data_IF_048585015717
#
_entry.id   IF_048585015717
#
_cell.length_a   1.000
_cell.length_b   1.000
_cell.length_c   1.000
_cell.angle_alpha   90.00
_cell.angle_beta   90.00
_cell.angle_gamma   90.00
#
_symmetry.space_group_name_H-M   'P 1'
#
loop_
_entity.id
_entity.type
_entity.pdbx_description
1 polymer ?
#
# COMPACT_ATOMS: atom_id res chain seq x y z
N UNK A 1 -2.90 2.95 10.19
CA UNK A 1 -1.46 2.98 10.51
C UNK A 1 -0.80 3.96 9.57
N UNK A 2 -0.99 3.61 8.24
CA UNK A 2 -0.65 4.94 7.22
C UNK A 2 -1.21 5.59 7.11
N UNK A 3 -1.05 6.36 5.98
CA UNK A 3 -2.11 6.97 5.06
C UNK A 3 -2.45 6.26 3.31
N UNK A 4 -1.72 4.99 3.27
CA UNK A 4 -1.47 4.23 1.79
C UNK A 4 -3.05 4.21 1.60
N UNK A 5 -3.95 3.72 2.44
CA UNK A 5 -5.24 3.15 2.14
C UNK A 5 -6.25 4.75 2.29
N UNK A 6 -5.64 5.62 2.70
CA UNK A 6 -6.18 7.04 2.95
C UNK A 6 -6.22 8.04 1.15
N UNK A 7 -4.59 7.72 1.17
CA UNK A 7 -4.40 7.99 -0.57
C UNK A 7 -5.14 6.88 -1.69
N UNK A 8 -5.59 5.78 -1.32
CA UNK A 8 -6.51 5.23 -2.09
C UNK A 8 -7.83 5.81 -2.36
N UNK A 9 -8.38 6.09 -1.38
CA UNK A 9 -9.30 6.80 -1.18
C UNK A 9 -9.55 8.01 -1.80
N UNK A 10 -8.57 8.82 -1.66
CA UNK A 10 -8.45 10.59 -1.62
C UNK A 10 -9.03 10.45 -3.68
N UNK A 11 -7.82 9.65 -4.19
CA UNK A 11 -7.88 9.15 -5.62
C UNK A 11 -8.90 8.63 -6.03
N UNK A 12 -9.89 7.34 -5.58
CA UNK A 12 -11.02 7.39 -6.04
C UNK A 12 -12.22 8.37 -5.97
N UNK A 13 -11.79 9.90 -5.60
CA UNK A 13 -12.70 10.53 -5.45
C UNK A 13 -11.97 12.20 -6.54
N UNK A 14 -11.03 11.50 -7.24
CA UNK A 14 -10.49 12.26 -8.02
C UNK A 14 -9.67 13.11 -7.61
N UNK A 15 -9.23 13.61 -6.31
CA UNK A 15 -8.38 14.46 -5.37
C UNK A 15 -6.77 13.74 -5.45
N UNK A 16 -6.01 14.60 -4.75
CA UNK A 16 -4.43 14.24 -4.65
C UNK A 16 -4.37 14.34 -2.89
N UNK A 17 -3.25 13.49 -1.85
CA UNK A 17 -3.19 13.44 -0.83
C UNK A 17 -2.04 14.47 -0.58
N UNK A 18 -1.42 15.03 -1.45
CA UNK A 18 -0.74 15.90 -1.27
C UNK A 18 -0.52 17.11 -2.17
N UNK A 19 -0.23 18.38 -2.68
CA UNK A 19 -0.18 19.33 -3.21
C UNK A 19 0.63 19.02 -4.16
N UNK A 20 0.87 19.69 -5.04
CA UNK A 20 2.16 19.67 -6.34
C UNK A 20 3.19 20.03 -5.78
N UNK A 21 3.12 21.05 -4.64
CA UNK A 21 4.55 21.52 -4.83
C UNK A 21 5.42 20.44 -3.19
N UNK A 22 3.98 19.61 -2.57
CA UNK A 22 4.34 19.02 -1.56
C UNK A 22 4.33 19.55 -0.13
N UNK A 23 3.77 20.46 -0.24
CA UNK A 23 4.12 21.59 1.25
C UNK A 23 2.72 21.52 2.01
N UNK A 24 1.35 20.97 1.51
CA UNK A 24 0.33 20.82 2.22
C UNK A 24 -0.17 19.71 1.82
N UNK A 25 -1.65 19.43 2.45
CA UNK A 25 -2.34 18.59 1.66
C UNK A 25 -3.27 18.82 0.61
N UNK A 26 -3.59 17.91 -0.38
CA UNK A 26 -3.57 18.41 -1.89
C UNK A 26 -5.28 18.50 -2.00
N UNK A 27 -5.77 17.47 -1.18
CA UNK A 27 -7.31 17.53 -1.61
C UNK A 27 -7.90 18.75 -0.89
N UNK A 28 -9.41 19.40 -1.15
CA UNK A 28 -9.45 20.62 -0.98
C UNK A 28 -10.72 20.36 0.56
N UNK A 29 -11.82 19.92 0.39
CA UNK A 29 -12.08 19.74 1.46
C UNK A 29 -11.88 18.32 2.53
N UNK A 30 -12.12 19.14 3.40
CA UNK A 30 -11.79 17.99 4.82
C UNK A 30 -12.97 17.01 4.76
N UNK A 31 -14.42 16.88 4.26
CA UNK A 31 -15.38 16.49 4.19
C UNK A 31 -14.36 14.81 3.40
N UNK A 32 -13.60 14.65 3.31
CA UNK A 32 -13.44 13.54 2.24
C UNK A 32 -12.29 12.61 3.11
N UNK A 33 -11.56 13.28 4.16
CA UNK A 33 -10.78 13.01 4.83
C UNK A 33 -12.08 12.20 6.41
N UNK A 34 -12.83 12.90 6.43
CA UNK A 34 -14.01 12.95 7.58
C UNK A 34 -14.78 11.57 7.14
N UNK A 35 -15.30 11.74 6.11
CA UNK A 35 -15.92 10.40 5.71
C UNK A 35 -15.34 9.37 5.67
N UNK A 36 -13.87 9.28 5.58
CA UNK A 36 -13.07 7.79 5.17
C UNK A 36 -13.14 7.30 7.13
N UNK A 37 -13.03 8.44 8.03
CA UNK A 37 -12.69 8.19 9.13
C UNK A 37 -13.95 7.72 10.15
N UNK A 38 -15.25 8.00 9.46
CA UNK A 38 -16.12 8.13 9.45
C UNK A 38 -16.61 6.29 9.27
N UNK A 39 -16.56 5.89 8.03
CA UNK A 39 -16.64 4.52 7.13
C UNK A 39 -16.14 3.73 8.28
N UNK A 40 -14.58 3.80 8.54
CA UNK A 40 -13.66 2.66 9.75
C UNK A 40 -14.61 2.83 10.45
N UNK A 41 -14.83 3.78 11.30
CA UNK A 41 -15.83 4.20 12.64
C UNK A 41 -17.22 3.40 12.55
N UNK A 42 -17.95 3.08 11.61
CA UNK A 42 -18.80 2.51 11.31
C UNK A 42 -18.50 1.11 11.35
N UNK A 43 -17.71 0.53 10.65
CA UNK A 43 -17.35 -0.37 10.37
C UNK A 43 -17.12 -1.06 11.90
N UNK A 44 -16.37 -0.24 12.19
CA UNK A 44 -15.94 -1.08 13.82
C UNK A 44 -17.37 -1.54 14.74
N UNK A 45 -17.89 0.16 15.02
CA UNK A 45 -19.22 -0.40 15.40
C UNK A 45 -20.24 -1.29 15.00
N UNK A 46 -19.91 -2.01 13.96
CA UNK A 46 -20.88 -2.95 13.11
C UNK A 46 -19.85 -4.33 13.50
N UNK A 47 -18.92 -4.48 14.09
CA UNK A 47 -17.89 -5.74 14.45
C UNK A 47 -17.26 -5.85 13.08
N UNK A 48 -17.65 -5.37 12.28
CA UNK A 48 -16.81 -6.26 10.26
C UNK A 48 -15.62 -5.35 10.85
N UNK A 49 -14.93 -4.83 11.50
CA UNK A 49 -13.33 -4.29 11.36
C UNK A 49 -12.64 -4.46 12.83
N UNK A 50 -11.87 -4.56 13.18
CA UNK A 50 -11.13 -4.53 14.92
C UNK A 50 -10.66 -3.29 14.85
N UNK A 51 -11.24 -3.03 16.08
CA UNK A 51 -10.95 -1.15 17.00
C UNK A 51 -9.56 -1.46 16.98
N UNK A 52 -9.13 -0.19 17.48
CA UNK A 52 -7.96 0.42 17.26
C UNK A 52 -6.55 -0.88 18.58
N UNK A 53 -7.59 -1.22 19.51
CA UNK A 53 -6.93 -2.94 20.71
C UNK A 53 -6.48 -3.45 20.04
N UNK A 54 -7.47 -3.68 19.26
CA UNK A 54 -7.76 -5.67 18.58
C UNK A 54 -7.14 -5.74 17.61
N UNK A 55 -6.78 -4.95 16.92
CA UNK A 55 -5.93 -4.47 15.68
C UNK A 55 -4.54 -4.57 16.17
N UNK A 56 -4.28 -3.49 17.06
CA UNK A 56 -2.68 -3.76 18.02
C UNK A 56 -2.89 -5.34 18.31
N UNK A 57 -3.70 -6.17 19.03
CA UNK A 57 -3.19 -7.51 19.58
C UNK A 57 -2.97 -7.77 18.23
N UNK A 58 -3.88 -7.95 17.12
CA UNK A 58 -3.67 -9.02 15.78
C UNK A 58 -2.30 -8.16 15.62
N UNK A 59 -1.80 -7.26 15.56
CA UNK A 59 -0.07 -7.18 14.57
C UNK A 59 0.90 -7.92 15.52
N UNK A 60 0.72 -8.26 16.73
CA UNK A 60 1.54 -9.07 17.61
C UNK A 60 1.51 -10.48 17.21
N UNK A 61 0.58 -11.11 16.34
CA UNK A 61 0.45 -12.48 16.16
C UNK A 61 1.69 -12.70 14.47
N UNK A 62 2.17 -12.10 14.20
CA UNK A 62 3.18 -11.91 12.98
C UNK A 62 1.97 -12.31 11.79
N UNK A 63 2.36 -12.38 10.74
CA UNK A 63 1.91 -12.70 9.77
C UNK A 63 0.76 -13.67 9.15
N UNK A 64 1.65 -14.84 9.50
CA UNK A 64 1.00 -15.80 9.76
C UNK A 64 -0.09 -15.97 10.67
N UNK A 65 -0.06 -15.30 11.97
CA UNK A 65 -1.38 -15.80 12.67
C UNK A 65 -2.20 -14.27 12.68
N UNK A 66 -2.30 -13.60 11.56
CA UNK A 66 -3.58 -12.71 10.75
C UNK A 66 -4.80 -13.28 11.06
N UNK A 67 -5.91 -12.87 11.44
CA UNK A 67 -7.43 -13.66 10.93
C UNK A 67 -7.27 -13.64 9.48
N UNK A 68 -7.16 -13.32 8.75
CA UNK A 68 -7.35 -14.10 7.24
C UNK A 68 -6.70 -15.34 7.02
N UNK A 69 -5.35 -15.44 8.10
CA UNK A 69 -4.63 -16.20 7.59
C UNK A 69 -5.34 -17.68 7.99
N UNK A 70 -5.71 -17.01 9.77
CA UNK A 70 -6.17 -18.19 10.27
C UNK A 70 -7.77 -18.47 9.69
N UNK A 71 -8.05 -18.12 9.34
CA UNK A 71 -9.67 -18.40 8.37
C UNK A 71 -10.51 -17.75 9.50
N UNK A 72 -9.91 -16.76 10.32
CA UNK A 72 -11.49 -16.47 11.40
C UNK A 72 -11.56 -14.40 10.66
N UNK A 73 -10.86 -13.97 9.75
CA UNK A 73 -11.26 -13.09 9.45
C UNK A 73 -11.55 -13.20 7.45
N UNK A 74 -12.65 -12.37 6.88
CA UNK A 74 -12.51 -12.93 5.57
C UNK A 74 -11.72 -11.89 4.88
N UNK A 75 -11.56 -11.06 4.80
CA UNK A 75 -10.85 -9.86 3.77
C UNK A 75 -9.35 -9.40 5.00
N UNK A 76 -8.66 -8.78 4.37
CA UNK A 76 -7.29 -8.19 4.58
C UNK A 76 -6.73 -7.41 3.46
N UNK A 77 -6.77 -5.80 3.62
CA UNK A 77 -5.92 -4.85 2.59
C UNK A 77 -4.63 -4.77 2.90
N UNK A 78 -3.82 -5.73 2.24
CA UNK A 78 -2.54 -5.93 1.87
C UNK A 78 -1.74 -5.64 0.45
N UNK A 79 -0.39 -5.24 1.04
CA UNK A 79 -0.04 -5.66 -0.47
C UNK A 79 0.05 -6.74 -1.42
N UNK A 80 0.37 -6.69 -2.63
CA UNK A 80 -0.05 -8.24 -3.32
C UNK A 80 1.14 -9.53 -2.89
N UNK A 81 1.93 -9.49 -2.52
CA UNK A 81 3.20 -10.41 -2.09
C UNK A 81 2.22 -11.22 -1.07
N UNK A 82 1.32 -10.56 0.04
CA UNK A 82 0.50 -11.00 0.97
C UNK A 82 0.27 -12.59 1.35
N UNK A 83 -0.58 -13.07 0.07
CA UNK A 83 -1.00 -14.27 -0.22
C UNK A 83 0.16 -15.32 -0.75
N UNK A 84 1.32 -14.80 -1.26
CA UNK A 84 2.53 -15.47 -1.53
C UNK A 84 3.64 -15.93 -0.02
N UNK A 85 3.49 -14.75 1.04
CA UNK A 85 4.15 -14.66 1.70
C UNK A 85 3.79 -15.60 2.58
N UNK A 86 2.25 -15.90 3.31
CA UNK A 86 1.74 -16.84 4.05
C UNK A 86 1.60 -18.09 3.17
N UNK A 87 1.78 -18.66 2.12
CA UNK A 87 1.68 -19.40 1.62
C UNK A 87 1.65 -20.71 2.35
N UNK A 88 2.85 -20.67 2.92
CA UNK A 88 3.09 -21.94 3.74
C UNK A 88 2.65 -22.36 4.87
N UNK A 89 1.62 -21.11 5.38
CA UNK A 89 1.00 -21.36 6.62
C UNK A 89 -1.00 -21.57 5.75
N UNK A 90 -1.20 -20.94 4.33
CA UNK A 90 -2.92 -20.73 4.17
C UNK A 90 -2.34 -20.57 2.80
N UNK A 91 -2.40 -21.60 1.58
CA UNK A 91 -2.38 -21.46 0.42
C UNK A 91 -3.63 -21.62 -0.26
N UNK A 92 -4.94 -21.24 0.42
CA UNK A 92 -6.33 -21.03 0.09
C UNK A 92 -6.60 -19.40 -0.10
N UNK A 93 -5.62 -18.64 0.13
CA UNK A 93 -5.47 -16.83 0.13
C UNK A 93 -5.77 -16.59 -1.39
N UNK A 94 -6.67 -16.07 -1.67
CA UNK A 94 -6.85 -15.10 -3.00
C UNK A 94 -6.89 -13.87 -2.99
N UNK A 95 -6.53 -13.02 -3.98
CA UNK A 95 -6.21 -11.81 -4.11
C UNK A 95 -7.35 -11.25 -5.05
N UNK A 96 -8.07 -10.23 -4.88
CA UNK A 96 -8.55 -9.25 -5.56
C UNK A 96 -8.38 -7.84 -5.51
N UNK A 97 -8.93 -7.15 -6.35
CA UNK A 97 -8.67 -5.45 -6.68
C UNK A 97 -9.19 -5.13 -5.54
N UNK A 98 -8.82 -3.70 -4.81
CA UNK A 98 -9.73 -3.31 -4.23
C UNK A 98 -10.63 -2.59 -4.60
N UNK A 99 -12.17 -2.31 -3.45
CA UNK A 99 -13.08 -1.98 -3.56
C UNK A 99 -13.03 -0.39 -4.82
N UNK A 100 -14.15 -0.71 -5.51
CA UNK A 100 -13.87 1.10 -6.33
C UNK A 100 -15.02 1.42 -6.00
N UNK A 101 -15.30 3.38 -5.81
CA UNK A 101 -16.41 3.91 -5.54
C UNK A 101 -17.41 3.66 -6.80
N UNK A 102 -18.29 3.53 -5.98
CA UNK A 102 -19.82 3.42 -6.81
C UNK A 102 -19.84 4.61 -7.68
N UNK A 103 -19.48 4.70 -9.39
CA UNK A 103 -20.03 5.70 -10.29
C UNK A 103 -18.93 6.67 -10.50
N UNK A 104 -17.75 6.53 -9.81
CA UNK A 104 -16.40 6.93 -10.39
C UNK A 104 -15.58 6.25 -11.14
N UNK A 105 -15.43 6.87 -12.24
CA UNK A 105 -13.91 6.33 -13.16
C UNK A 105 -12.66 6.82 -12.78
N UNK A 106 -12.34 7.28 -11.65
CA UNK A 106 -11.12 8.11 -11.12
C UNK A 106 -10.81 6.73 -10.85
N UNK A 107 -8.98 6.75 -10.99
CA UNK A 107 -8.69 5.13 -10.19
C UNK A 107 -7.47 5.49 -9.80
N UNK A 108 -8.18 4.94 -8.50
CA UNK A 108 -7.57 5.01 -6.77
C UNK A 108 -6.16 4.54 -7.38
N UNK A 109 -6.09 3.57 -7.65
CA UNK A 109 -5.07 2.22 -7.39
C UNK A 109 -4.01 3.34 -8.41
N UNK A 110 -2.53 2.28 -8.11
CA UNK A 110 -1.11 2.59 -8.55
C UNK A 110 -0.34 1.52 -8.29
N UNK A 111 0.40 1.73 -9.82
CA UNK A 111 2.09 0.55 -9.51
C UNK A 111 2.70 1.43 -8.49
N UNK A 112 2.87 0.80 -6.90
CA UNK A 112 3.64 1.24 -5.97
C UNK A 112 4.95 0.45 -6.55
N UNK A 113 6.37 0.96 -6.51
CA UNK A 113 7.82 0.17 -7.02
C UNK A 113 8.04 -0.28 -5.37
N UNK A 114 7.81 -1.32 -5.01
CA UNK A 114 8.18 -2.14 -4.08
C UNK A 114 9.32 -1.62 -3.24
N UNK A 115 10.85 -1.45 -3.83
CA UNK A 115 11.81 -1.58 -3.49
C UNK A 115 12.85 -1.04 -4.85
N UNK A 116 13.88 -0.33 -4.69
CA UNK A 116 14.66 0.27 -5.83
C UNK A 116 16.21 0.04 -4.96
N UNK A 117 16.94 -0.33 -5.84
CA UNK A 117 18.62 -0.26 -6.03
C UNK A 117 18.95 1.32 -7.23
N UNK A 118 19.84 1.74 -6.44
CA UNK A 118 20.54 2.99 -6.10
C UNK A 118 22.07 3.03 -6.22
N UNK A 119 22.88 3.70 -7.54
CA UNK A 119 23.95 4.06 -7.59
C UNK A 119 23.64 5.28 -7.28
N UNK A 120 25.02 5.14 -6.11
CA UNK A 120 25.88 6.57 -5.18
C UNK A 120 26.56 7.30 -6.14
N UNK A 121 26.41 8.18 -6.43
CA UNK A 121 27.48 8.95 -6.81
C UNK A 121 28.97 9.27 -6.94
N UNK A 122 29.28 8.58 -5.83
CA UNK A 122 30.47 8.75 -5.36
C UNK A 122 31.32 7.37 -5.97
N UNK A 123 30.58 6.21 -6.12
CA UNK A 123 30.59 5.06 -6.64
C UNK A 123 31.79 4.90 -7.53
N UNK A 124 32.91 4.28 -7.47
CA UNK A 124 33.92 4.10 -8.51
C UNK A 124 34.38 2.89 -9.75
N UNK A 125 32.95 2.35 -9.06
CA UNK A 125 32.43 1.01 -9.91
C UNK A 125 30.96 0.81 -10.57
N UNK A 126 30.33 2.28 -10.95
CA UNK A 126 29.00 2.53 -11.26
C UNK A 126 28.78 1.44 -12.60
N UNK A 127 29.82 1.18 -13.67
CA UNK A 127 29.19 -0.02 -14.51
C UNK A 127 28.87 -0.94 -14.07
N UNK A 128 29.65 -1.82 -13.54
CA UNK A 128 29.60 -2.67 -12.28
C UNK A 128 28.34 -3.03 -12.02
N UNK A 129 28.29 -1.73 -11.32
CA UNK A 129 26.71 -1.94 -10.52
C UNK A 129 25.84 -1.39 -11.12
N UNK A 130 25.93 -1.22 -12.38
CA UNK A 130 24.48 -0.92 -12.86
C UNK A 130 24.85 -2.23 -14.12
N UNK A 131 25.51 -3.12 -14.03
CA UNK A 131 25.27 -4.67 -15.02
C UNK A 131 25.02 -5.30 -14.68
N UNK A 132 25.21 -5.22 -12.68
CA UNK A 132 23.99 -6.15 -11.54
C UNK A 132 22.96 -5.89 -11.38
N UNK A 133 22.67 -4.39 -11.42
CA UNK A 133 21.47 -4.54 -11.01
C UNK A 133 20.52 -4.63 -12.30
N UNK A 134 20.85 -4.33 -13.85
CA UNK A 134 20.29 -5.78 -14.95
C UNK A 134 20.08 -6.95 -14.79
N UNK A 135 21.38 -7.62 -14.64
CA UNK A 135 21.30 -8.69 -14.39
C UNK A 135 20.42 -9.55 -13.23
N UNK A 136 19.98 -8.63 -11.92
CA UNK A 136 19.74 -9.05 -10.91
C UNK A 136 17.46 -8.74 -11.27
N UNK A 137 17.61 -7.88 -11.87
CA UNK A 137 15.83 -7.54 -12.46
C UNK A 137 15.81 -7.98 -13.70
N UNK A 138 16.57 -8.46 -14.81
CA UNK A 138 16.57 -9.15 -15.99
C UNK A 138 16.94 -10.16 -16.43
N UNK A 139 17.48 -11.14 -15.63
CA UNK A 139 17.85 -12.53 -15.93
C UNK A 139 16.85 -13.71 -15.33
N UNK A 140 16.98 -14.58 -15.86
CA UNK A 140 16.10 -15.49 -15.53
C UNK A 140 16.67 -16.39 -14.76
N UNK A 141 18.05 -16.40 -14.37
CA UNK A 141 19.20 -16.94 -13.26
C UNK A 141 18.77 -16.18 -12.14
N UNK A 142 18.81 -14.97 -11.69
CA UNK A 142 18.57 -14.13 -11.24
C UNK A 142 17.22 -14.55 -9.99
N UNK A 143 16.38 -14.71 -10.92
CA UNK A 143 14.84 -14.20 -10.83
C UNK A 143 14.39 -16.05 -10.25
N UNK A 144 15.15 -17.05 -10.78
CA UNK A 144 14.83 -18.58 -10.41
C UNK A 144 15.56 -18.79 -8.96
N UNK A 145 16.38 -17.94 -8.38
CA UNK A 145 16.95 -18.06 -7.36
C UNK A 145 15.98 -17.20 -6.22
N UNK A 146 15.34 -15.92 -6.50
CA UNK A 146 14.96 -15.12 -5.98
C UNK A 146 13.14 -15.64 -6.07
N UNK A 147 12.87 -16.08 -6.77
CA UNK A 147 11.26 -17.16 -6.41
C UNK A 147 10.31 -15.76 -6.46
N UNK A 148 10.43 -14.43 -6.80
CA UNK A 148 9.44 -13.83 -6.91
C UNK A 148 9.58 -13.09 -4.80
N UNK A 149 10.75 -13.04 -3.89
CA UNK A 149 10.82 -13.17 -2.88
C UNK A 149 10.60 -11.42 -2.74
N UNK A 150 11.04 -10.69 -3.64
CA UNK A 150 10.89 -8.99 -3.56
C UNK A 150 9.72 -8.62 -3.99
N UNK A 151 8.91 -9.26 -4.16
CA UNK A 151 7.75 -9.04 -5.23
C UNK A 151 7.82 -9.42 -6.32
N UNK A 152 7.14 -8.85 -7.26
CA UNK A 152 6.59 -9.13 -8.49
C UNK A 152 7.55 -8.47 -9.40
N UNK A 153 8.74 -9.00 -10.01
CA UNK A 153 9.30 -8.29 -11.10
C UNK A 153 8.85 -8.11 -12.28
N UNK A 154 9.79 -6.74 -12.03
CA UNK A 154 9.06 -5.84 -13.31
C UNK A 154 8.87 -5.76 -14.43
N UNK A 155 10.24 -6.75 -14.74
CA UNK A 155 9.95 -7.25 -16.64
C UNK A 155 9.07 -7.74 -17.12
N UNK A 156 8.20 -7.76 -17.71
CA UNK A 156 7.37 -8.47 -18.11
C UNK A 156 7.76 -10.10 -18.76
N UNK A 157 8.70 -9.86 -19.56
CA UNK A 157 9.21 -11.25 -19.83
C UNK A 157 10.03 -12.04 -19.01
N UNK A 158 10.26 -11.53 -18.00
CA UNK A 158 10.55 -12.67 -16.87
C UNK A 158 8.85 -12.85 -15.83
N UNK A 159 8.26 -12.05 -15.95
CA UNK A 159 6.97 -12.70 -15.62
C UNK A 159 6.76 -13.79 -16.24
N UNK A 160 6.62 -13.86 -17.26
CA UNK A 160 6.42 -14.75 -18.45
C UNK A 160 7.06 -16.22 -18.01
N UNK A 161 8.35 -16.12 -18.32
CA UNK A 161 9.11 -16.54 -18.57
C UNK A 161 8.64 -17.81 -16.69
N UNK A 162 9.34 -16.99 -15.73
CA UNK A 162 8.87 -17.25 -14.64
C UNK A 162 7.10 -18.67 -14.27
N UNK A 163 6.53 -17.71 -14.91
CA UNK A 163 4.86 -18.33 -14.89
C UNK A 163 5.22 -19.66 -15.95
N UNK A 164 6.21 -19.71 -17.07
CA UNK A 164 6.27 -20.81 -18.12
C UNK A 164 6.89 -22.16 -17.16
N UNK A 165 8.07 -21.54 -16.35
CA UNK A 165 9.13 -22.34 -15.94
C UNK A 165 8.31 -23.44 -15.04
N UNK A 166 7.04 -23.62 -14.57
CA UNK A 166 6.25 -24.61 -13.80
C UNK A 166 6.52 -24.47 -12.45
N UNK A 167 7.44 -23.65 -11.78
CA UNK A 167 8.30 -23.53 -10.67
C UNK A 167 7.75 -22.64 -9.77
N UNK A 168 6.67 -21.72 -10.03
CA UNK A 168 5.83 -20.99 -9.06
C UNK A 168 4.65 -21.80 -8.62
N UNK A 169 4.45 -21.44 -7.35
CA UNK A 169 2.90 -21.79 -7.02
C UNK A 169 1.93 -21.39 -7.37
N UNK A 170 0.99 -21.53 -6.88
CA UNK A 170 -0.69 -20.89 -7.79
C UNK A 170 -0.93 -19.77 -7.33
N UNK A 171 -0.40 -19.49 -5.95
CA UNK A 171 -0.23 -18.30 -5.99
C UNK A 171 0.91 -16.89 -6.53
N UNK A 172 1.86 -17.17 -6.08
CA UNK A 172 2.83 -16.70 -7.04
C UNK A 172 2.48 -16.67 -8.83
N UNK A 173 1.84 -17.38 -9.52
CA UNK A 173 1.81 -17.49 -10.17
C UNK A 173 0.20 -16.26 -10.92
N UNK A 174 -0.64 -16.45 -9.64
CA UNK A 174 -1.57 -15.40 -9.65
C UNK A 174 -1.10 -13.73 -9.05
N UNK A 175 0.33 -13.83 -8.35
CA UNK A 175 0.05 -12.76 -8.14
C UNK A 175 0.97 -11.49 -9.45
N UNK A 176 1.64 -12.86 -10.14
CA UNK A 176 2.20 -12.26 -11.68
C UNK A 176 1.12 -12.06 -12.86
N UNK A 177 0.05 -12.47 -12.25
CA UNK A 177 -0.81 -12.30 -13.91
C UNK A 177 -1.26 -11.36 -13.12
N UNK A 178 -1.86 -11.20 -12.02
CA UNK A 178 -2.80 -10.03 -11.61
C UNK A 178 -2.44 -8.73 -11.62
N UNK A 179 -1.09 -8.32 -11.91
CA UNK A 179 -0.17 -7.09 -12.37
C UNK A 179 -1.01 -6.38 -13.57
N UNK A 180 -1.29 -7.13 -14.87
CA UNK A 180 -2.17 -6.83 -15.87
C UNK A 180 -3.14 -6.44 -15.80
N UNK A 181 -4.17 -7.09 -14.67
CA UNK A 181 -5.71 -6.87 -14.24
C UNK A 181 -5.50 -5.52 -13.56
N UNK A 182 -4.50 -5.27 -12.48
CA UNK A 182 -4.21 -4.43 -11.59
C UNK A 182 -4.18 -3.29 -12.59
N UNK A 183 -3.37 -3.30 -14.00
CA UNK A 183 -2.57 -2.20 -14.44
C UNK A 183 -4.22 -2.03 -15.33
N UNK A 184 -4.72 -2.07 -15.16
CA UNK A 184 -6.15 -1.87 -16.34
C UNK A 184 -6.78 -0.35 -14.80
N UNK A 185 -6.66 -0.78 -13.99
CA UNK A 185 -7.37 0.14 -12.72
C UNK A 185 -6.96 1.19 -12.24
N UNK A 186 -5.50 1.23 -12.41
CA UNK A 186 -4.08 1.90 -12.04
C UNK A 186 -4.48 3.34 -12.74
N UNK A 187 -4.13 4.56 -12.08
CA UNK A 187 -3.70 5.77 -12.52
C UNK A 187 -2.34 5.96 -12.44
N UNK A 188 -1.81 7.14 -12.67
CA UNK A 188 -0.48 7.17 -12.54
C UNK A 188 0.13 6.96 -11.16
N UNK A 189 1.35 6.49 -11.31
CA UNK A 189 1.69 6.54 -9.64
C UNK A 189 2.52 7.93 -9.18
N UNK A 190 2.02 7.57 -8.02
CA UNK A 190 2.58 9.27 -7.05
C UNK A 190 3.82 9.35 -7.77
N UNK A 191 4.34 10.27 -7.15
CA UNK A 191 5.75 11.13 -7.15
C UNK A 191 6.04 10.49 -5.57
N UNK A 192 7.40 10.54 -5.26
CA UNK A 192 7.90 10.18 -4.34
C UNK A 192 7.08 11.26 -2.84
N UNK A 193 7.22 9.99 -1.96
CA UNK A 193 6.56 10.58 -0.70
C UNK A 193 7.88 12.15 -0.38
N UNK A 194 6.80 12.84 0.31
CA UNK A 194 7.41 14.01 0.61
C UNK A 194 8.36 13.69 2.16
N UNK A 195 9.25 14.83 2.38
CA UNK A 195 10.24 14.68 3.55
C UNK A 195 9.71 14.95 4.59
N UNK A 196 8.82 14.23 5.64
CA UNK A 196 8.39 14.55 6.88
C UNK A 196 6.88 12.98 6.89
N UNK A 197 7.19 12.53 5.67
CA UNK A 197 6.30 11.77 5.48
C UNK A 197 5.90 10.32 6.66
N UNK A 198 6.84 9.92 7.54
CA UNK A 198 6.16 9.31 9.04
C UNK A 198 6.03 10.17 9.97
N UNK A 199 5.97 11.69 10.04
CA UNK A 199 5.57 12.35 10.85
C UNK A 199 3.75 12.77 10.64
N UNK A 200 3.72 13.37 9.13
CA UNK A 200 2.20 12.76 8.76
C UNK A 200 1.47 11.54 8.96
N UNK A 201 2.10 10.34 8.80
CA UNK A 201 1.36 9.32 9.20
C UNK A 201 1.24 9.14 10.36
N UNK A 202 1.73 8.93 10.85
CA UNK A 202 1.74 9.40 12.82
C UNK A 202 0.67 10.29 13.18
N UNK A 203 0.95 11.84 12.35
CA UNK A 203 -0.30 12.53 12.61
C UNK A 203 -2.01 12.02 12.52
N UNK A 204 -1.98 11.09 11.27
CA UNK A 204 -2.91 10.56 11.06
C UNK A 204 -3.69 9.68 11.52
N UNK A 205 -3.15 8.66 11.79
CA UNK A 205 -2.84 7.34 13.22
C UNK A 205 -3.77 8.34 13.92
N UNK A 206 -3.11 9.13 14.96
CA UNK A 206 -3.45 9.96 15.93
C UNK A 206 -5.03 10.56 15.94
N UNK A 207 -5.04 11.12 14.81
CA UNK A 207 -6.29 12.18 14.53
C UNK A 207 -7.74 10.99 14.41
N UNK A 208 -7.05 9.90 13.68
CA UNK A 208 -8.18 8.77 13.08
C UNK A 208 -8.35 8.04 14.77
N UNK A 209 -7.35 7.66 15.61
CA UNK A 209 -7.71 6.80 16.45
C UNK A 209 -8.42 7.53 17.70
N UNK A 210 -7.90 8.74 17.78
CA UNK A 210 -8.91 9.95 18.64
C UNK A 210 -10.32 10.14 18.23
N UNK A 211 -10.77 9.67 17.31
CA UNK A 211 -12.31 9.39 16.74
C UNK A 211 -12.49 8.15 17.15
N UNK A 212 -11.98 7.33 16.51
CA UNK A 212 -12.33 5.94 16.79
C UNK A 212 -12.28 5.83 18.20
N UNK A 213 -12.23 6.30 19.17
CA UNK A 213 -12.11 6.25 20.58
C UNK A 213 -12.91 7.33 21.13
N UNK A 214 -14.21 7.52 20.25
CA UNK A 214 -14.79 8.95 21.20
C UNK A 214 -14.14 10.09 21.17
N UNK A 215 -13.31 10.38 21.68
CA UNK A 215 -12.21 11.55 21.75
C UNK A 215 -12.85 12.76 21.14
N UNK A 216 -12.86 12.32 19.81
CA UNK A 216 -13.20 13.50 18.39
C UNK A 216 -14.33 13.44 17.87
N UNK A 217 -14.77 14.11 16.88
CA UNK A 217 -15.76 13.81 15.95
C UNK A 217 -14.84 13.21 14.75
N UNK A 218 -15.16 12.51 13.32
CA UNK A 218 -14.31 12.79 12.72
C UNK A 218 -13.96 13.89 11.72
N UNK A 219 -14.85 15.10 11.62
CA UNK A 219 -14.67 16.14 11.07
C UNK A 219 -13.67 17.02 12.02
N UNK A 220 -13.75 16.97 13.39
CA UNK A 220 -12.66 17.24 14.35
C UNK A 220 -11.43 16.54 14.23
N UNK A 221 -11.22 15.37 13.69
CA UNK A 221 -9.90 14.27 13.56
C UNK A 221 -9.72 14.70 12.04
N UNK A 222 -10.10 15.30 11.21
CA UNK A 222 -10.27 15.83 10.08
C UNK A 222 -8.92 17.11 9.71
N UNK A 223 -10.07 18.06 10.52
CA UNK A 223 -9.73 18.87 10.62
C UNK A 223 -7.72 19.26 11.23
N UNK A 224 -8.09 18.46 12.36
CA UNK A 224 -6.97 18.28 12.88
C UNK A 224 -6.12 17.57 12.07
N UNK A 225 -5.86 16.63 11.85
CA UNK A 225 -4.86 15.82 10.59
C UNK A 225 -4.66 17.13 9.22
N UNK A 226 -5.14 17.86 8.51
CA UNK A 226 -4.53 18.95 7.64
C UNK A 226 -3.81 19.50 8.59
N UNK A 227 -4.23 20.17 9.75
CA UNK A 227 -3.47 21.52 10.50
C UNK A 227 -2.48 21.23 10.81
N UNK A 228 -2.29 19.34 11.21
CA UNK A 228 -0.54 18.72 11.59
C UNK A 228 0.12 18.44 10.53
N UNK A 229 -0.62 17.69 9.37
CA UNK A 229 0.23 17.39 8.11
C UNK A 229 0.65 18.90 7.00
N UNK A 230 -0.12 19.82 7.07
CA UNK A 230 0.39 20.92 6.86
C UNK A 230 1.94 21.47 7.40
N UNK A 231 1.89 21.65 8.86
CA UNK A 231 2.63 22.23 9.36
C UNK A 231 4.29 21.67 9.30
N UNK A 232 3.83 19.65 9.22
CA UNK A 232 4.99 18.83 8.66
C UNK A 232 5.53 19.60 7.31
N UNK A 233 4.69 19.55 6.83
CA UNK A 233 5.13 19.31 5.34
C UNK A 233 5.73 21.26 4.23
N UNK A 234 4.84 22.08 5.12
CA UNK A 234 5.66 23.37 4.80
C UNK A 234 7.01 23.31 5.66
N UNK A 235 7.66 22.72 6.63
CA UNK A 235 8.83 23.12 7.12
C UNK A 235 9.72 21.96 6.31
N UNK A 236 9.21 20.93 5.99
CA UNK A 236 9.96 20.11 5.62
C UNK A 236 10.56 20.10 3.77
N UNK A 237 9.65 20.84 2.98
CA UNK A 237 9.80 20.50 1.43
C UNK A 237 9.90 22.53 1.42
#
# INVERSE_FOLDING_TARGET
DDTNLFNYWVRQHGESLFSEDKKAIGYADDKLCSDFIQMWADLMAKGAAPNPDEYAAIQTLGEEGRPVVTGEGAMLTEWNNYATKVSGTNDKLKMVTPPMVAGSDAKGLWMKPGMFFSIAETSKVKKEAAEFIDWFVNSEEANDIMMAERGTPVSSEIRDYMVASGKLSDQQATMFKGVEDALALCGETPDPDPVGMSEVNESFKNAAYSAFYGQMTPEEAAAKFRKDADAILSRNN
#
